data_IF_000420990124
#
_entry.id   IF_000420990124
#
_cell.length_a   1.000
_cell.length_b   1.000
_cell.length_c   1.000
_cell.angle_alpha   90.00
_cell.angle_beta   90.00
_cell.angle_gamma   90.00
#
_symmetry.space_group_name_H-M   'P 1'
#
loop_
_entity.id
_entity.type
_entity.pdbx_description
1 polymer ?
#
# COMPACT_ATOMS: atom_id res chain seq x y z
N UNK A 1 -7.02 -3.83 32.41
CA UNK A 1 -6.85 -3.73 31.16
C UNK A 1 -6.21 -5.40 30.88
N UNK A 2 -6.87 -6.17 30.14
CA UNK A 2 -6.01 -7.37 29.68
C UNK A 2 -4.38 -6.77 28.80
N UNK A 3 -3.34 -7.80 28.96
CA UNK A 3 -2.37 -7.62 28.44
C UNK A 3 -2.52 -7.40 26.72
N UNK A 4 -3.61 -8.21 26.48
CA UNK A 4 -4.31 -8.63 24.91
C UNK A 4 -4.38 -7.10 24.37
N UNK A 5 -5.15 -6.37 25.52
CA UNK A 5 -6.17 -4.83 24.91
C UNK A 5 -4.93 -4.11 24.60
N UNK A 6 -3.57 -4.20 25.12
CA UNK A 6 -2.65 -3.44 25.13
C UNK A 6 -2.03 -3.07 23.34
N UNK A 7 -1.53 -4.96 23.34
CA UNK A 7 -1.00 -5.46 22.17
C UNK A 7 -1.95 -5.02 21.26
N UNK A 8 -3.50 -5.26 21.10
CA UNK A 8 -4.15 -4.92 20.12
C UNK A 8 -4.38 -3.37 19.14
N UNK A 9 -4.27 -2.46 20.44
CA UNK A 9 -3.85 -0.56 20.39
C UNK A 9 -3.06 -0.80 19.45
N UNK A 10 -1.74 -1.07 20.12
CA UNK A 10 -0.41 -1.04 19.64
C UNK A 10 -0.39 -1.82 17.82
N UNK A 11 -0.87 -2.55 17.42
CA UNK A 11 -0.94 -3.10 16.19
C UNK A 11 -2.01 -2.26 15.53
N UNK A 12 -2.97 -1.85 15.39
CA UNK A 12 -3.66 -0.68 15.26
C UNK A 12 -3.17 0.50 14.60
N UNK A 13 -2.28 0.96 16.01
CA UNK A 13 -1.19 1.93 15.66
C UNK A 13 -0.63 1.98 14.57
N UNK A 14 0.58 0.77 15.03
CA UNK A 14 1.35 0.40 13.98
C UNK A 14 1.04 0.42 12.08
N UNK A 15 -0.42 -0.19 12.03
CA UNK A 15 -0.84 -0.52 10.91
C UNK A 15 -1.48 0.83 10.37
N UNK A 16 -1.60 1.97 11.00
CA UNK A 16 -1.78 3.78 10.64
C UNK A 16 -1.05 4.23 10.69
N UNK A 17 0.05 4.33 11.41
CA UNK A 17 1.41 4.34 10.95
C UNK A 17 2.14 3.61 9.78
N UNK A 18 1.89 2.75 9.57
CA UNK A 18 2.23 1.94 7.81
C UNK A 18 1.16 2.57 6.89
N UNK A 19 -0.07 2.69 6.67
CA UNK A 19 -0.82 3.25 6.00
C UNK A 19 -0.42 4.68 5.39
N UNK A 20 0.03 5.78 6.53
CA UNK A 20 0.33 7.12 6.34
C UNK A 20 1.53 6.78 5.13
N UNK A 21 2.55 6.09 5.94
CA UNK A 21 3.73 5.72 5.41
C UNK A 21 3.77 5.82 3.80
N UNK A 22 2.73 4.50 3.38
CA UNK A 22 2.36 4.04 2.46
C UNK A 22 1.60 5.46 1.21
N UNK A 23 0.72 6.02 1.75
CA UNK A 23 -0.16 6.91 1.16
C UNK A 23 1.30 8.31 0.91
N UNK A 24 1.81 8.32 1.62
CA UNK A 24 3.24 9.56 1.25
C UNK A 24 4.35 8.88 0.76
N UNK A 25 4.81 7.36 0.18
CA UNK A 25 5.65 7.22 -0.80
C UNK A 25 4.47 6.94 -2.59
N UNK A 26 3.53 6.95 -2.24
CA UNK A 26 2.36 6.58 -3.12
C UNK A 26 2.49 7.79 -4.16
N UNK A 27 2.32 9.06 -3.07
CA UNK A 27 2.23 10.30 -3.70
C UNK A 27 3.37 11.03 -3.71
N UNK A 28 4.56 10.55 -3.65
CA UNK A 28 6.14 10.89 -3.96
C UNK A 28 6.45 10.46 -5.05
N UNK A 29 5.74 9.00 -5.30
CA UNK A 29 6.37 7.95 -6.62
C UNK A 29 6.02 8.99 -7.75
N UNK A 30 4.72 10.30 -8.06
CA UNK A 30 4.52 10.56 -9.44
C UNK A 30 5.52 11.30 -9.60
N UNK A 31 6.04 12.11 -7.93
CA UNK A 31 7.46 13.38 -8.75
C UNK A 31 8.62 12.54 -8.80
N UNK A 32 9.06 11.43 -8.10
CA UNK A 32 10.62 10.84 -8.53
C UNK A 32 10.48 10.35 -9.78
N UNK A 33 9.60 9.12 -10.15
CA UNK A 33 9.03 8.95 -11.56
C UNK A 33 9.14 9.42 -12.53
N UNK A 34 8.32 10.80 -13.00
CA UNK A 34 8.44 11.80 -13.43
C UNK A 34 10.17 12.51 -13.80
N UNK A 35 10.58 13.07 -12.77
CA UNK A 35 11.79 12.98 -12.77
C UNK A 35 13.33 12.45 -13.21
N UNK A 36 12.65 11.10 -13.10
CA UNK A 36 13.64 9.97 -13.05
C UNK A 36 14.01 9.82 -15.02
N UNK A 37 12.54 9.71 -15.18
CA UNK A 37 11.89 9.59 -16.91
C UNK A 37 12.67 10.93 -17.63
N UNK A 38 11.92 12.04 -17.20
CA UNK A 38 12.55 13.13 -17.77
C UNK A 38 14.27 13.39 -18.24
N UNK A 39 14.98 13.03 -17.07
CA UNK A 39 16.07 12.82 -17.37
C UNK A 39 16.79 12.11 -17.96
N UNK A 40 16.08 10.75 -18.54
CA UNK A 40 16.47 9.97 -19.20
C UNK A 40 16.39 10.53 -20.74
N UNK A 41 14.83 10.90 -20.29
CA UNK A 41 14.78 11.93 -22.02
C UNK A 41 15.84 12.79 -22.57
N UNK A 42 15.89 13.81 -21.23
CA UNK A 42 17.10 14.80 -21.09
C UNK A 42 18.67 14.15 -21.60
N UNK A 43 18.85 12.98 -21.53
CA UNK A 43 19.74 12.22 -21.94
C UNK A 43 20.01 11.57 -23.02
N UNK A 44 19.14 11.85 -24.07
CA UNK A 44 18.73 11.14 -25.44
C UNK A 44 18.34 9.62 -25.13
N UNK A 45 17.77 8.93 -24.46
CA UNK A 45 17.53 7.65 -24.07
C UNK A 45 16.42 7.48 -23.94
N UNK A 46 15.33 8.19 -24.08
CA UNK A 46 14.11 7.74 -24.26
C UNK A 46 13.62 6.32 -24.43
N UNK A 47 14.14 6.01 -25.61
CA UNK A 47 13.61 4.75 -25.73
C UNK A 47 13.87 3.55 -24.76
N UNK A 48 14.71 4.13 -24.21
CA UNK A 48 14.48 2.64 -23.28
C UNK A 48 13.48 2.42 -21.73
N UNK A 49 12.79 3.94 -21.83
CA UNK A 49 11.59 4.03 -20.61
C UNK A 49 10.62 3.10 -21.12
N UNK A 50 10.39 2.53 -22.14
CA UNK A 50 9.46 1.61 -22.40
C UNK A 50 9.40 0.17 -22.01
N UNK A 51 11.09 -0.09 -21.72
CA UNK A 51 11.70 -1.21 -21.46
C UNK A 51 11.34 -1.52 -19.73
N UNK A 52 11.94 0.02 -19.17
CA UNK A 52 12.31 -0.46 -18.10
C UNK A 52 10.59 -0.27 -17.10
N UNK A 53 9.43 0.80 -17.68
CA UNK A 53 8.14 0.23 -17.05
C UNK A 53 8.00 -1.16 -17.69
N UNK A 54 8.13 -1.90 -18.32
CA UNK A 54 7.45 -2.97 -18.40
C UNK A 54 7.68 -4.24 -17.37
N UNK A 55 8.72 -3.56 -16.84
CA UNK A 55 9.17 -4.84 -15.47
C UNK A 55 8.35 -4.30 -14.13
N UNK A 56 7.47 -3.52 -14.09
CA UNK A 56 6.70 -2.73 -12.98
C UNK A 56 5.19 -3.74 -12.99
N UNK A 57 4.35 -3.96 -14.19
CA UNK A 57 3.42 -4.53 -14.38
C UNK A 57 3.54 -6.08 -14.04
N UNK A 58 3.65 -6.83 -12.53
CA UNK A 58 3.03 -7.68 -11.77
C UNK A 58 2.24 -7.63 -11.08
N UNK A 59 1.22 -6.67 -11.58
CA UNK A 59 -0.03 -6.87 -10.92
C UNK A 59 -0.35 -8.34 -10.28
N UNK A 60 -0.23 -9.41 -9.68
CA UNK A 60 -0.66 -10.67 -9.65
C UNK A 60 -2.16 -10.77 -9.54
N UNK A 61 -2.86 -10.90 -10.36
CA UNK A 61 -4.19 -11.25 -10.36
C UNK A 61 -4.39 -12.29 -9.50
N UNK A 62 -4.60 -11.58 -7.96
CA UNK A 62 -5.25 -12.97 -6.99
C UNK A 62 -6.43 -13.27 -7.03
N UNK A 63 -6.54 -14.66 -8.47
CA UNK A 63 -7.60 -14.93 -8.99
C UNK A 63 -7.40 -16.18 -7.72
N UNK A 64 -8.07 -15.62 -6.27
CA UNK A 64 -8.44 -16.55 -5.08
C UNK A 64 -9.71 -15.94 -4.06
N UNK A 65 -10.53 -15.62 -4.51
CA UNK A 65 -11.54 -15.94 -3.32
C UNK A 65 -11.95 -16.61 -2.34
N UNK A 66 -10.91 -17.02 -1.85
CA UNK A 66 -11.46 -17.28 -0.45
C UNK A 66 -12.03 -17.03 0.48
N UNK A 67 -13.68 -17.62 0.19
CA UNK A 67 -14.72 -17.19 0.98
C UNK A 67 -14.65 -16.79 2.21
N UNK A 68 -14.52 -16.08 2.71
CA UNK A 68 -14.48 -15.17 4.42
C UNK A 68 -14.84 -16.40 5.32
N UNK A 69 -13.76 -17.00 6.30
CA UNK A 69 -14.84 -17.62 7.03
C UNK A 69 -16.47 -17.14 7.84
N UNK A 70 -16.99 -18.01 8.30
CA UNK A 70 -18.27 -17.62 8.87
C UNK A 70 -18.03 -16.27 9.68
N UNK A 71 -17.26 -16.72 10.30
CA UNK A 71 -16.81 -15.31 11.79
C UNK A 71 -16.39 -14.23 11.11
N UNK A 72 -16.02 -14.26 10.33
CA UNK A 72 -15.70 -12.45 9.08
C UNK A 72 -16.81 -12.29 8.47
N UNK A 73 -17.46 -13.46 7.84
CA UNK A 73 -18.95 -12.34 7.46
C UNK A 73 -19.68 -11.91 8.28
N UNK A 74 -19.82 -12.30 9.48
CA UNK A 74 -20.54 -11.43 10.29
C UNK A 74 -20.09 -10.47 10.98
N UNK A 75 -18.45 -10.09 11.35
CA UNK A 75 -18.15 -8.99 11.37
C UNK A 75 -18.03 -8.12 10.21
N UNK A 76 -18.14 -8.41 9.22
CA UNK A 76 -18.19 -7.29 8.31
C UNK A 76 -19.29 -7.00 7.87
N UNK A 77 -20.71 -7.87 8.20
CA UNK A 77 -22.50 -7.44 8.34
C UNK A 77 -21.96 -5.95 9.47
N UNK A 78 -21.62 -6.75 10.78
CA UNK A 78 -21.27 -5.71 11.69
C UNK A 78 -20.71 -4.28 11.23
N UNK A 79 -19.87 -4.02 10.89
CA UNK A 79 -19.30 -3.05 10.03
C UNK A 79 -20.05 -2.47 9.15
N UNK A 80 -20.52 -2.88 8.35
CA UNK A 80 -21.38 -2.33 7.18
C UNK A 80 -22.98 -2.10 8.07
N UNK A 81 -23.50 -2.16 9.15
CA UNK A 81 -24.29 -1.77 9.26
C UNK A 81 -24.02 -0.51 10.38
N UNK A 82 -22.84 -0.11 10.12
CA UNK A 82 -22.57 1.12 11.50
C UNK A 82 -22.07 2.13 10.14
N UNK A 83 -21.31 1.59 8.63
CA UNK A 83 -20.55 2.95 8.20
C UNK A 83 -21.20 2.96 7.08
N UNK A 84 -22.50 2.34 6.79
CA UNK A 84 -23.18 2.17 5.55
C UNK A 84 -23.76 3.56 4.93
N UNK A 85 -23.22 4.28 4.08
CA UNK A 85 -23.87 5.55 3.58
C UNK A 85 -25.08 5.99 3.98
N UNK A 86 -26.22 5.13 3.78
CA UNK A 86 -27.40 5.56 4.13
C UNK A 86 -28.25 5.72 5.40
N UNK A 87 -27.40 5.37 6.75
CA UNK A 87 -27.55 5.55 7.69
C UNK A 87 -26.73 7.22 8.27
N UNK A 88 -26.15 7.36 7.48
CA UNK A 88 -24.82 8.63 7.76
C UNK A 88 -25.45 9.98 7.47
N UNK A 89 -26.67 9.75 7.32
CA UNK A 89 -27.39 11.50 7.14
C UNK A 89 -27.55 12.38 7.95
N UNK A 90 -27.09 11.95 9.15
CA UNK A 90 -27.53 13.08 10.36
C UNK A 90 -26.61 13.06 10.69
N UNK A 91 -25.20 12.67 10.30
CA UNK A 91 -23.87 13.06 10.96
C UNK A 91 -23.10 14.27 10.51
N UNK A 92 -21.95 14.70 11.16
CA UNK A 92 -20.98 16.06 10.48
C UNK A 92 -19.89 15.41 9.48
N UNK A 93 -19.84 16.31 8.36
CA UNK A 93 -19.44 15.69 7.12
C UNK A 93 -18.27 15.03 7.62
N UNK A 94 -17.24 16.00 8.13
CA UNK A 94 -15.94 14.89 8.51
C UNK A 94 -16.36 13.02 8.96
N UNK A 95 -17.22 12.70 10.36
CA UNK A 95 -17.96 11.88 10.41
C UNK A 95 -17.99 10.74 9.46
N UNK A 96 -19.17 11.33 8.61
CA UNK A 96 -19.40 10.82 6.97
C UNK A 96 -18.20 10.49 6.57
N UNK A 97 -17.07 11.43 5.79
CA UNK A 97 -15.96 10.90 5.43
C UNK A 97 -15.17 9.95 5.95
N UNK A 98 -15.11 10.09 7.60
CA UNK A 98 -14.46 8.99 7.61
C UNK A 98 -14.99 7.39 7.92
N UNK A 99 -16.25 7.17 8.20
CA UNK A 99 -16.97 6.45 7.79
C UNK A 99 -17.29 5.67 6.62
N UNK A 100 -17.28 6.42 5.66
CA UNK A 100 -17.44 6.04 4.69
C UNK A 100 -16.19 5.77 3.79
N UNK A 101 -15.15 5.98 4.34
CA UNK A 101 -13.56 5.39 3.99
C UNK A 101 -13.65 3.75 4.62
N UNK A 102 -13.85 4.34 6.15
CA UNK A 102 -14.18 2.65 6.55
C UNK A 102 -14.96 1.88 5.97
N UNK A 103 -16.20 2.25 5.27
CA UNK A 103 -17.28 1.29 4.64
C UNK A 103 -16.55 0.89 3.46
N UNK A 104 -15.86 1.34 2.24
CA UNK A 104 -15.16 1.02 1.31
C UNK A 104 -14.05 0.72 1.56
N UNK A 105 -12.78 0.68 2.45
CA UNK A 105 -12.07 -0.36 3.04
C UNK A 105 -12.30 -1.39 3.40
N UNK A 106 -13.42 -1.94 3.95
CA UNK A 106 -14.10 -3.17 4.35
C UNK A 106 -14.40 -4.10 3.15
N UNK A 107 -15.15 -3.38 2.42
CA UNK A 107 -15.48 -4.01 0.83
C UNK A 107 -14.47 -4.35 0.66
N UNK A 108 -13.28 -3.96 0.16
CA UNK A 108 -12.34 -4.14 -0.54
C UNK A 108 -12.04 -5.45 0.25
N UNK A 109 -11.94 -4.94 1.52
CA UNK A 109 -10.87 -6.37 2.17
C UNK A 109 -11.83 -7.52 2.80
N UNK A 110 -13.06 -7.11 2.07
CA UNK A 110 -14.29 -8.63 2.58
C UNK A 110 -14.10 -9.45 0.85
N UNK A 111 -13.63 -8.81 -0.19
CA UNK A 111 -13.51 -9.38 -1.73
C UNK A 111 -12.39 -9.80 -1.60
N UNK A 112 -11.19 -9.72 -0.99
CA UNK A 112 -9.78 -10.03 -1.35
C UNK A 112 -9.47 -10.99 -0.27
N UNK A 113 -9.97 -11.29 1.09
CA UNK A 113 -10.02 -12.23 1.73
C UNK A 113 -8.93 -11.14 3.03
N UNK A 114 -8.98 -9.89 3.12
CA UNK A 114 -8.18 -9.56 4.09
C UNK A 114 -8.64 -9.49 5.94
N UNK A 115 -8.84 -10.35 6.45
CA UNK A 115 -8.70 -10.44 8.05
C UNK A 115 -8.41 -9.66 8.82
N UNK A 116 -7.22 -9.06 8.84
CA UNK A 116 -6.94 -8.05 9.05
C UNK A 116 -6.83 -7.00 8.92
N UNK A 117 -7.52 -6.49 8.04
CA UNK A 117 -8.11 -4.91 7.70
C UNK A 117 -9.33 -4.88 8.53
N UNK A 118 -10.30 -5.98 8.48
CA UNK A 118 -11.34 -6.09 9.20
C UNK A 118 -11.45 -6.14 10.62
N UNK A 119 -10.72 -6.58 11.62
CA UNK A 119 -10.22 -6.94 12.59
C UNK A 119 -10.12 -5.27 12.74
N UNK A 120 -9.19 -4.61 12.06
CA UNK A 120 -8.33 -3.03 13.11
C UNK A 120 -9.84 -2.22 12.39
N UNK A 121 -10.34 -2.56 10.86
CA UNK A 121 -11.91 -1.76 11.34
C UNK A 121 -12.63 -1.46 12.24
N UNK A 122 -13.20 -3.02 12.84
CA UNK A 122 -14.15 -3.53 14.24
C UNK A 122 -13.74 -2.87 15.08
N UNK A 123 -12.06 -2.70 15.33
CA UNK A 123 -11.51 -1.91 16.86
C UNK A 123 -11.69 -0.66 16.85
N UNK A 124 -11.70 0.13 15.42
CA UNK A 124 -11.85 1.56 15.42
C UNK A 124 -13.22 1.58 15.32
N UNK A 125 -14.12 0.90 15.33
CA UNK A 125 -15.43 1.22 15.39
C UNK A 125 -16.53 0.70 16.95
N UNK A 126 -15.09 0.24 17.77
CA UNK A 126 -15.70 -0.11 18.87
C UNK A 126 -16.79 -1.57 19.04
N UNK A 127 -16.42 -2.65 17.73
CA UNK A 127 -17.03 -3.52 17.61
C UNK A 127 -16.15 -4.36 18.78
N UNK A 128 -16.87 -5.20 19.70
CA UNK A 128 -15.97 -6.46 20.43
C UNK A 128 -15.50 -7.60 19.40
N UNK A 129 -14.10 -7.55 19.68
CA UNK A 129 -13.35 -8.84 18.83
C UNK A 129 -12.72 -9.30 19.48
N UNK A 130 -13.50 -9.59 20.89
CA UNK A 130 -12.65 -10.75 21.83
C UNK A 130 -13.35 -12.12 21.35
N UNK A 131 -13.16 -12.53 20.08
CA UNK A 131 -13.92 -14.09 19.38
C UNK A 131 -12.85 -14.00 18.46
N UNK A 132 -11.94 -12.76 18.01
CA UNK A 132 -10.65 -12.98 17.14
C UNK A 132 -9.55 -12.82 17.65
N UNK A 133 -9.23 -12.97 19.10
CA UNK A 133 -7.74 -13.51 20.03
C UNK A 133 -6.98 -13.77 19.14
N UNK A 134 -7.34 -15.29 18.71
CA UNK A 134 -6.57 -15.79 18.13
C UNK A 134 -6.22 -15.61 16.33
N UNK A 135 -6.88 -14.45 16.14
CA UNK A 135 -6.25 -13.82 14.66
C UNK A 135 -5.40 -12.94 14.58
N UNK A 136 -4.80 -12.56 15.93
CA UNK A 136 -4.17 -11.26 16.27
C UNK A 136 -2.92 -11.28 15.25
N UNK A 137 -2.44 -12.47 14.72
CA UNK A 137 -1.96 -12.73 13.58
C UNK A 137 -1.94 -12.74 12.01
N UNK A 138 -3.32 -12.01 11.70
CA UNK A 138 -3.99 -11.66 11.07
C UNK A 138 -3.25 -10.14 10.38
N UNK A 139 -3.57 -9.20 11.48
CA UNK A 139 -3.38 -7.72 11.79
C UNK A 139 -1.44 -8.21 11.33
N UNK A 140 -0.47 -8.42 12.20
CA UNK A 140 0.99 -9.00 11.45
C UNK A 140 0.96 -9.21 10.05
N UNK A 141 0.48 -9.66 9.71
CA UNK A 141 0.32 -10.37 8.48
C UNK A 141 0.10 -9.21 7.27
N UNK A 142 -1.08 -8.35 7.61
CA UNK A 142 -1.06 -7.07 7.35
C UNK A 142 -0.12 -6.10 7.28
N UNK A 143 -0.46 -5.89 8.12
CA UNK A 143 1.20 -4.98 8.71
C UNK A 143 2.51 -5.23 7.57
N UNK A 144 3.15 -6.41 7.36
CA UNK A 144 4.09 -6.91 6.53
C UNK A 144 3.78 -6.94 5.44
N UNK A 145 2.57 -6.87 4.86
CA UNK A 145 2.31 -6.76 3.13
C UNK A 145 2.50 -5.35 3.41
N UNK A 146 2.04 -4.44 4.03
CA UNK A 146 2.18 -2.74 3.93
C UNK A 146 3.61 -2.60 4.01
N UNK A 147 4.23 -3.06 4.75
CA UNK A 147 6.05 -2.87 4.87
C UNK A 147 6.71 -3.61 3.68
N UNK A 148 6.54 -4.54 2.66
CA UNK A 148 6.79 -4.79 1.85
C UNK A 148 6.82 -3.95 0.77
N UNK A 149 5.52 -3.59 0.55
CA UNK A 149 5.35 -2.43 -0.15
C UNK A 149 6.11 -1.42 -0.26
N UNK A 150 5.99 -0.81 0.60
CA UNK A 150 7.21 0.25 0.91
C UNK A 150 8.44 -0.22 0.88
N UNK A 151 9.15 -1.48 1.17
CA UNK A 151 10.49 -1.75 1.03
C UNK A 151 10.37 -1.74 -0.40
N UNK A 152 9.62 -2.02 -1.45
CA UNK A 152 9.43 -2.20 -2.79
C UNK A 152 9.89 -0.89 -3.06
N UNK A 153 9.00 -0.24 -2.88
CA UNK A 153 9.21 1.53 -3.51
C UNK A 153 10.73 1.66 -3.18
N UNK A 154 11.10 1.42 -2.08
CA UNK A 154 12.68 1.95 -1.44
C UNK A 154 13.76 1.72 -2.59
N UNK A 155 13.53 0.58 -3.15
CA UNK A 155 14.29 -0.32 -3.82
C UNK A 155 14.29 0.04 -5.55
N UNK A 156 13.58 1.05 -6.03
CA UNK A 156 13.66 1.17 -6.86
C UNK A 156 14.96 2.27 -7.55
N UNK A 157 15.11 2.08 -8.64
CA UNK A 157 16.39 3.16 -9.28
C UNK A 157 15.45 4.58 -9.53
N UNK A 158 14.73 4.73 -9.75
CA UNK A 158 14.27 6.08 -9.59
C UNK A 158 14.00 6.92 -8.05
N UNK A 159 13.58 5.95 -7.19
CA UNK A 159 13.61 6.26 -5.95
C UNK A 159 14.78 6.74 -5.24
N UNK A 160 16.13 5.77 -5.31
CA UNK A 160 17.37 6.01 -5.06
C UNK A 160 17.74 6.74 -5.49
N UNK A 161 17.82 7.27 -7.24
CA UNK A 161 17.98 8.47 -7.96
C UNK A 161 17.74 9.48 -7.40
N UNK A 162 16.33 9.58 -6.96
CA UNK A 162 15.74 11.21 -6.29
C UNK A 162 16.73 11.56 -5.20
N UNK A 163 16.84 10.53 -4.18
CA UNK A 163 17.66 10.72 -2.90
C UNK A 163 18.92 11.44 -3.04
N UNK A 164 19.52 10.69 -4.38
CA UNK A 164 21.18 11.55 -4.21
C UNK A 164 21.26 12.90 -3.85
N UNK A 165 22.29 13.10 -3.62
CA UNK A 165 22.15 14.97 -2.63
C UNK A 165 22.26 15.83 -3.84
N UNK A 166 23.43 15.44 -5.27
CA UNK A 166 24.25 16.23 -6.18
C UNK A 166 23.99 15.45 -7.29
N UNK A 167 24.24 16.60 -8.33
CA UNK A 167 23.86 16.53 -9.53
C UNK A 167 25.00 15.71 -9.96
N UNK A 168 26.28 15.59 -9.55
CA UNK A 168 27.30 14.95 -9.81
C UNK A 168 26.89 13.49 -9.85
N UNK A 169 26.35 13.11 -8.36
CA UNK A 169 25.40 11.27 -8.09
C UNK A 169 24.71 11.65 -9.09
N UNK A 170 23.86 11.95 -9.95
CA UNK A 170 22.56 11.56 -10.17
C UNK A 170 23.11 11.69 -11.43
N UNK A 171 24.12 12.45 -12.18
CA UNK A 171 24.73 12.13 -13.62
C UNK A 171 25.17 10.74 -13.97
N UNK A 172 26.49 10.63 -12.62
CA UNK A 172 27.15 8.87 -12.42
C UNK A 172 26.39 7.72 -12.55
N UNK A 173 25.10 7.96 -11.65
CA UNK A 173 24.46 6.83 -11.17
C UNK A 173 23.46 6.56 -12.71
N UNK A 174 22.90 8.13 -13.16
CA UNK A 174 22.02 7.70 -14.78
C UNK A 174 22.51 7.21 -15.86
N UNK A 175 24.25 7.53 -16.25
CA UNK A 175 25.02 6.97 -16.98
C UNK A 175 25.39 5.25 -16.69
N UNK A 176 25.44 4.85 -15.76
CA UNK A 176 25.64 3.43 -15.08
C UNK A 176 24.15 2.73 -15.19
N UNK A 177 22.98 3.44 -15.10
CA UNK A 177 21.89 2.91 -15.16
C UNK A 177 21.58 2.80 -16.80
N UNK A 178 21.77 3.45 -17.72
CA UNK A 178 21.59 3.51 -19.01
C UNK A 178 21.97 2.47 -19.51
N UNK A 179 23.75 2.46 -19.07
CA UNK A 179 24.69 1.24 -19.70
C UNK A 179 24.06 0.09 -19.02
N UNK A 180 23.78 -0.01 -17.88
CA UNK A 180 23.18 -1.64 -17.20
C UNK A 180 22.26 -1.67 -18.25
N UNK A 181 21.01 -1.26 -18.16
CA UNK A 181 19.81 -0.98 -19.36
C UNK A 181 19.87 -1.91 -20.79
N UNK A 182 20.89 -0.98 -21.30
CA UNK A 182 21.37 -1.25 -22.68
C UNK A 182 22.34 -2.81 -22.83
N UNK A 183 22.90 -2.50 -21.99
CA UNK A 183 23.68 -4.23 -21.74
C UNK A 183 22.51 -5.60 -21.62
N UNK A 184 21.54 -5.20 -20.42
CA UNK A 184 20.62 -6.19 -20.40
C UNK A 184 19.67 -6.50 -21.64
N UNK A 185 18.95 -5.61 -22.01
CA UNK A 185 18.05 -6.03 -23.20
C UNK A 185 18.86 -6.17 -24.97
N UNK A 186 20.10 -6.28 -24.93
CA UNK A 186 20.90 -6.51 -25.90
C UNK A 186 21.22 -5.02 -27.04
N UNK A 187 20.52 -4.16 -26.52
CA UNK A 187 20.68 -2.96 -27.43
C UNK A 187 22.09 -1.89 -27.94
N UNK A 188 22.42 -1.92 -28.85
CA UNK A 188 23.39 -1.20 -29.23
C UNK A 188 23.74 0.18 -29.25
N UNK A 189 24.36 0.86 -28.73
CA UNK A 189 24.24 2.32 -28.84
C UNK A 189 24.07 2.74 -30.37
N UNK A 190 23.57 3.47 -30.80
CA UNK A 190 23.55 4.28 -32.18
C UNK A 190 24.63 5.35 -31.92
#
# INVERSE_FOLDING_TARGET
MSTNSIELKRLVSKYKYLQQELEYFNELRGEYERDFKQNIIESGYEFIIPIISSGDTQSEESTISDQLPTKFKKLFRKIVSLTHPDKLKDEDEKTILELRTMYETAVNASQDGEKGVLIIIAIELGIDVEDFKDEIEEINITCNKIKEQIDEFCKRSSYYWYNLKTDKEKDEFMKKFIDSSLKHNNIKKK
#
